data_IF_803036930937
#
_entry.id   IF_803036930937
#
_cell.length_a   1.000
_cell.length_b   1.000
_cell.length_c   1.000
_cell.angle_alpha   90.00
_cell.angle_beta   90.00
_cell.angle_gamma   90.00
#
_symmetry.space_group_name_H-M   'P 1'
#
loop_
_entity.id
_entity.type
_entity.pdbx_description
1 polymer ?
#
# COMPACT_ATOMS: atom_id res chain seq x y z
N UNK A 1 36.95 -29.43 15.48
CA UNK A 1 36.46 -28.44 15.00
C UNK A 1 36.50 -27.38 13.90
N UNK A 2 35.92 -27.27 13.00
CA UNK A 2 35.70 -26.97 11.69
C UNK A 2 34.75 -25.65 11.49
N UNK A 3 35.01 -24.67 11.46
CA UNK A 3 34.60 -23.00 11.07
C UNK A 3 33.39 -23.66 10.10
N UNK A 4 32.14 -23.34 10.22
CA UNK A 4 30.82 -23.43 9.67
C UNK A 4 30.90 -21.69 9.56
N UNK A 5 32.22 -21.21 8.32
CA UNK A 5 31.23 -20.12 7.92
C UNK A 5 30.28 -20.30 6.88
N UNK A 6 29.12 -20.26 6.97
CA UNK A 6 28.03 -19.76 6.23
C UNK A 6 27.89 -18.13 5.92
N UNK A 7 29.26 -18.00 4.72
CA UNK A 7 28.30 -16.65 3.84
C UNK A 7 27.31 -16.78 2.94
N UNK A 8 26.71 -16.35 3.72
CA UNK A 8 25.10 -16.02 3.07
C UNK A 8 25.32 -15.63 2.04
N UNK A 9 25.52 -16.01 0.30
CA UNK A 9 25.43 -14.85 -0.47
C UNK A 9 24.76 -14.06 -1.02
N UNK A 10 25.39 -13.14 -1.21
CA UNK A 10 24.21 -11.88 -1.26
C UNK A 10 23.69 -11.73 -3.01
N UNK A 11 22.87 -12.07 -3.29
CA UNK A 11 22.20 -12.32 -4.61
C UNK A 11 22.86 -10.71 -5.59
N UNK A 12 23.47 -10.78 -6.17
CA UNK A 12 23.98 -10.01 -7.25
C UNK A 12 22.77 -9.21 -7.86
N UNK A 13 22.67 -8.00 -7.28
CA UNK A 13 21.62 -7.04 -8.00
C UNK A 13 21.73 -6.81 -9.55
N UNK A 14 20.75 -7.20 -10.16
CA UNK A 14 20.35 -7.27 -11.73
C UNK A 14 20.14 -6.07 -12.54
N UNK A 15 20.32 -4.85 -11.49
CA UNK A 15 20.59 -3.47 -11.46
C UNK A 15 21.73 -2.97 -11.34
N UNK A 16 22.19 -1.77 -11.94
CA UNK A 16 23.48 -0.71 -11.96
C UNK A 16 23.34 -0.04 -10.46
N UNK A 17 22.01 0.42 -10.22
CA UNK A 17 21.70 1.15 -8.82
C UNK A 17 20.26 1.02 -8.18
N UNK A 18 20.20 0.69 -7.33
CA UNK A 18 19.26 0.36 -5.85
C UNK A 18 18.85 1.78 -5.41
N UNK A 19 17.22 2.06 -5.12
CA UNK A 19 16.94 2.95 -4.76
C UNK A 19 17.61 3.43 -3.16
N UNK A 20 17.34 2.36 -2.80
CA UNK A 20 18.03 2.96 -0.89
C UNK A 20 19.81 3.21 -1.48
N UNK A 21 20.37 2.92 -2.14
CA UNK A 21 22.15 3.38 -2.75
C UNK A 21 22.01 4.85 -3.37
N UNK A 22 20.25 4.99 -3.84
CA UNK A 22 20.55 6.47 -4.49
C UNK A 22 20.91 7.51 -3.66
N UNK A 23 21.58 8.33 -3.76
CA UNK A 23 21.82 9.86 -3.19
C UNK A 23 20.45 10.13 -3.24
N UNK A 24 20.32 11.48 -2.47
CA UNK A 24 18.75 12.47 -2.35
C UNK A 24 18.91 12.88 -3.93
N UNK A 25 19.83 14.05 -4.36
CA UNK A 25 20.51 14.28 -5.27
C UNK A 25 20.02 13.67 -6.43
N UNK A 26 20.71 12.80 -7.09
CA UNK A 26 20.29 11.74 -7.80
C UNK A 26 18.42 11.39 -8.21
N UNK A 27 18.04 10.55 -6.75
CA UNK A 27 16.30 10.99 -6.51
C UNK A 27 15.89 11.93 -7.33
N UNK A 28 16.13 13.16 -6.86
CA UNK A 28 15.23 14.49 -7.33
C UNK A 28 15.61 14.45 -8.85
N UNK A 29 16.63 14.10 -9.06
CA UNK A 29 17.15 14.29 -10.69
C UNK A 29 16.64 13.66 -11.27
N UNK A 30 16.13 12.25 -11.00
CA UNK A 30 15.35 11.27 -11.80
C UNK A 30 14.02 11.70 -11.73
N UNK A 31 12.95 11.96 -10.60
CA UNK A 31 12.05 12.02 -10.76
C UNK A 31 11.71 13.69 -10.94
N UNK A 32 12.61 14.33 -11.34
CA UNK A 32 12.49 15.49 -12.01
C UNK A 32 11.55 16.36 -11.23
N UNK A 33 11.62 16.16 -9.68
CA UNK A 33 11.22 17.04 -8.78
C UNK A 33 11.64 17.41 -7.23
N UNK A 34 12.13 18.44 -6.74
CA UNK A 34 12.76 18.64 -5.61
C UNK A 34 11.98 18.29 -4.56
N UNK A 35 12.00 17.47 -3.51
CA UNK A 35 11.71 16.55 -2.56
C UNK A 35 10.59 17.50 -1.39
N UNK A 36 11.29 18.73 -1.15
CA UNK A 36 11.06 19.68 -0.48
C UNK A 36 9.77 20.58 -1.16
N UNK A 37 9.21 20.79 -2.38
CA UNK A 37 8.36 20.86 -3.51
C UNK A 37 7.54 19.87 -3.43
N UNK A 38 7.16 19.10 -2.82
CA UNK A 38 5.57 17.88 -2.46
C UNK A 38 4.73 18.20 -2.11
N UNK A 39 3.51 18.11 -2.62
CA UNK A 39 2.42 19.38 -2.38
C UNK A 39 2.06 18.42 -1.00
N UNK A 40 1.75 19.60 -0.26
CA UNK A 40 1.27 18.26 1.24
C UNK A 40 -0.62 18.93 0.90
N UNK A 41 -1.72 17.75 1.45
CA UNK A 41 -2.73 18.38 1.26
C UNK A 41 -3.51 17.38 2.77
N UNK A 42 -4.69 18.04 3.06
CA UNK A 42 -4.88 16.99 4.03
C UNK A 42 -5.78 15.79 3.51
N UNK A 43 -6.11 14.80 4.84
CA UNK A 43 -6.01 13.65 3.91
C UNK A 43 -7.51 13.46 3.18
N UNK A 44 -8.72 14.07 4.19
CA UNK A 44 -10.12 14.16 3.87
C UNK A 44 -10.06 14.79 1.92
N UNK A 45 -9.15 16.19 1.49
CA UNK A 45 -8.76 16.05 0.36
C UNK A 45 -7.99 15.27 -0.75
N UNK A 46 -7.08 14.40 0.18
CA UNK A 46 -6.28 13.04 -0.75
C UNK A 46 -7.66 12.12 -1.15
N UNK A 47 -8.84 11.94 -0.23
CA UNK A 47 -9.94 11.14 0.17
C UNK A 47 -10.80 10.95 -0.89
N UNK A 48 -11.06 12.49 -1.11
CA UNK A 48 -12.15 13.19 -2.31
C UNK A 48 -11.21 13.28 -3.41
N UNK A 49 -10.17 13.42 -3.55
CA UNK A 49 -9.46 13.28 -4.92
C UNK A 49 -9.37 11.71 -5.51
N UNK A 50 -9.80 10.52 -4.57
CA UNK A 50 -9.60 9.72 -4.79
C UNK A 50 -11.34 9.05 -5.02
N UNK A 51 -12.18 10.21 -5.12
CA UNK A 51 -13.59 9.33 -5.12
C UNK A 51 -14.26 8.57 -4.46
N UNK A 52 -13.82 8.31 -3.06
CA UNK A 52 -13.54 7.67 -1.96
C UNK A 52 -15.07 7.98 -1.02
N UNK A 53 -16.10 6.91 -1.21
CA UNK A 53 -17.55 7.11 -0.79
C UNK A 53 -17.98 6.08 0.12
N UNK A 54 -18.00 6.37 1.41
CA UNK A 54 -18.06 5.32 2.23
C UNK A 54 -19.68 5.03 1.98
N UNK A 55 -19.78 3.97 1.07
CA UNK A 55 -21.58 3.68 0.93
C UNK A 55 -22.11 2.28 1.97
N UNK A 56 -21.00 1.88 2.56
CA UNK A 56 -21.09 0.82 3.02
C UNK A 56 -20.56 0.89 4.60
N UNK A 57 -21.45 1.54 5.74
CA UNK A 57 -20.80 2.11 6.95
C UNK A 57 -20.65 0.98 7.78
N UNK A 58 -21.73 0.19 7.77
CA UNK A 58 -21.22 -1.12 8.82
C UNK A 58 -19.69 -1.86 8.20
N UNK A 59 -19.65 -1.97 7.02
CA UNK A 59 -18.41 -2.78 6.40
C UNK A 59 -17.16 -1.95 6.89
N UNK A 60 -17.14 -0.93 6.95
CA UNK A 60 -15.62 0.04 7.73
C UNK A 60 -16.12 0.24 8.93
N UNK A 61 -16.54 0.05 9.66
CA UNK A 61 -17.00 -0.10 10.77
C UNK A 61 -16.27 -1.77 11.76
N UNK A 62 -16.73 -2.56 10.91
CA UNK A 62 -15.92 -4.09 11.31
C UNK A 62 -14.57 -4.17 11.00
N UNK A 63 -14.11 -3.15 9.65
CA UNK A 63 -12.57 -3.60 9.05
C UNK A 63 -11.88 -2.72 10.17
N UNK A 64 -12.72 -1.42 10.46
CA UNK A 64 -11.89 -0.24 11.63
C UNK A 64 -11.15 -1.13 12.72
N UNK A 65 -12.22 -1.90 13.00
CA UNK A 65 -12.73 -2.44 14.71
C UNK A 65 -11.36 -4.14 14.52
N UNK A 66 -11.41 -4.57 13.66
CA UNK A 66 -10.73 -5.58 13.35
C UNK A 66 -9.10 -5.39 13.62
N UNK A 67 -8.80 -4.31 12.68
CA UNK A 67 -7.47 -3.48 12.54
C UNK A 67 -7.22 -2.39 13.57
N UNK A 68 -7.83 -2.44 14.93
CA UNK A 68 -7.43 -1.84 16.28
C UNK A 68 -7.58 -3.22 16.91
N UNK A 69 -8.05 -4.40 17.21
CA UNK A 69 -7.51 -5.53 17.86
C UNK A 69 -6.54 -6.01 17.76
N UNK A 70 -5.89 -6.03 15.84
CA UNK A 70 -5.15 -6.95 15.36
C UNK A 70 -3.26 -5.60 16.19
N UNK A 71 -3.83 -4.17 16.19
CA UNK A 71 -2.74 -3.31 16.74
C UNK A 71 -2.69 -3.89 18.14
N UNK A 72 -3.30 -3.65 19.27
CA UNK A 72 -3.96 -4.26 20.35
C UNK A 72 -2.78 -5.01 20.56
N UNK A 73 -3.78 -6.60 20.04
CA UNK A 73 -2.84 -7.77 20.17
C UNK A 73 -1.19 -7.74 20.33
N UNK A 74 -0.86 -7.16 19.13
CA UNK A 74 0.77 -6.79 18.83
C UNK A 74 1.44 -5.64 19.81
N UNK A 75 0.49 -4.82 20.25
CA UNK A 75 1.67 -4.31 20.87
C UNK A 75 1.33 -4.67 22.28
N UNK A 76 0.42 -6.02 22.69
CA UNK A 76 0.11 -6.59 24.38
C UNK A 76 1.53 -7.64 23.75
N UNK A 77 1.68 -8.06 22.88
CA UNK A 77 2.55 -9.30 22.59
C UNK A 77 3.99 -8.94 22.35
N UNK A 78 4.10 -8.44 21.81
CA UNK A 78 5.30 -7.32 21.22
C UNK A 78 5.79 -6.02 21.62
N UNK A 79 5.16 -5.74 22.41
CA UNK A 79 4.99 -4.25 23.19
C UNK A 79 5.26 -2.64 22.33
N UNK A 80 5.52 -2.06 22.91
CA UNK A 80 5.05 -0.66 22.37
C UNK A 80 6.27 -0.37 20.95
N UNK A 81 6.39 -0.29 19.96
CA UNK A 81 6.90 0.26 18.84
C UNK A 81 8.11 1.50 18.87
N UNK A 82 9.15 1.59 20.24
CA UNK A 82 9.61 2.61 20.07
C UNK A 82 11.53 3.02 20.10
N UNK A 83 11.85 3.27 19.40
CA UNK A 83 13.17 3.88 19.14
C UNK A 83 13.70 3.79 20.24
N UNK A 84 12.89 4.10 21.81
CA UNK A 84 13.96 3.89 23.02
C UNK A 84 13.94 2.33 23.48
N UNK A 85 13.56 1.38 22.60
CA UNK A 85 13.62 0.30 23.10
C UNK A 85 15.20 -0.44 22.09
N UNK A 86 16.13 -1.31 22.92
CA UNK A 86 16.83 -1.10 22.11
C UNK A 86 17.09 -2.98 21.48
N UNK A 87 15.69 -3.48 21.26
CA UNK A 87 15.29 -4.74 21.06
C UNK A 87 14.58 -4.19 19.61
N UNK A 88 13.74 -2.88 19.61
CA UNK A 88 13.37 -2.31 18.68
C UNK A 88 13.79 -2.78 17.06
N UNK A 89 13.14 -3.48 16.11
CA UNK A 89 13.88 -3.52 14.49
C UNK A 89 13.30 -3.05 14.04
N UNK A 90 13.72 -3.09 12.88
CA UNK A 90 12.48 -2.69 11.62
C UNK A 90 11.99 -4.28 11.33
N UNK A 91 11.95 -4.96 11.80
CA UNK A 91 10.98 -6.32 11.56
C UNK A 91 9.92 -5.90 12.53
N UNK A 92 9.77 -5.31 13.40
CA UNK A 92 8.64 -5.02 14.18
C UNK A 92 7.89 -4.14 13.60
N UNK A 93 8.37 -3.14 13.14
CA UNK A 93 7.65 -2.31 11.99
C UNK A 93 6.97 -2.62 11.20
N UNK A 94 7.40 -3.89 10.36
CA UNK A 94 7.21 -4.64 9.30
C UNK A 94 5.80 -5.56 10.03
N UNK A 95 5.91 -6.23 10.68
CA UNK A 95 4.89 -6.82 11.43
C UNK A 95 3.94 -5.94 11.91
N UNK A 96 4.18 -4.69 12.60
CA UNK A 96 3.08 -4.26 12.65
C UNK A 96 2.33 -3.72 11.61
N UNK A 97 2.97 -3.28 10.51
CA UNK A 97 2.51 -2.75 9.56
C UNK A 97 1.44 -4.35 8.84
N UNK A 98 2.39 -5.36 9.12
CA UNK A 98 1.19 -6.42 8.51
C UNK A 98 -0.12 -6.57 8.85
N UNK A 99 -0.07 -6.62 10.36
CA UNK A 99 -1.33 -6.29 11.01
C UNK A 99 -2.13 -5.39 10.88
N UNK A 100 -1.62 -4.37 10.49
CA UNK A 100 -2.86 -3.02 10.17
C UNK A 100 -2.95 -3.35 8.42
N UNK A 101 -2.28 -3.92 7.79
CA UNK A 101 -3.06 -4.02 6.00
C UNK A 101 -3.55 -5.18 6.29
N UNK A 102 -3.35 -6.04 6.43
CA UNK A 102 -3.93 -7.46 6.46
C UNK A 102 -5.87 -7.61 6.78
N UNK A 103 -6.17 -7.44 7.40
CA UNK A 103 -7.96 -7.27 7.47
C UNK A 103 -8.32 -6.30 6.30
N UNK A 104 -7.51 -5.29 6.36
CA UNK A 104 -8.03 -4.35 5.15
C UNK A 104 -8.09 -4.71 3.74
N UNK A 105 -6.80 -5.61 3.55
CA UNK A 105 -6.66 -6.47 2.19
C UNK A 105 -7.37 -7.34 2.03
N UNK A 106 -7.47 -8.16 3.08
CA UNK A 106 -8.93 -9.58 3.00
C UNK A 106 -9.99 -8.96 3.06
N UNK A 107 -10.70 -7.53 3.45
CA UNK A 107 -12.10 -7.39 3.06
C UNK A 107 -12.11 -6.38 1.78
N UNK A 108 -11.36 -5.66 1.51
CA UNK A 108 -10.92 -5.33 -0.20
C UNK A 108 -11.38 -6.58 -1.36
N UNK A 109 -10.52 -7.62 -1.16
CA UNK A 109 -10.54 -8.64 -1.92
C UNK A 109 -12.20 -9.65 -1.26
N UNK A 110 -12.77 -9.43 -0.47
CA UNK A 110 -13.76 -10.50 -0.25
C UNK A 110 -14.86 -9.14 -0.97
N UNK A 111 -14.93 -8.00 -0.80
CA UNK A 111 -15.58 -6.63 -0.92
C UNK A 111 -15.95 -6.60 -2.75
N UNK A 112 -15.05 -6.32 -3.25
CA UNK A 112 -14.80 -6.38 -4.58
C UNK A 112 -15.01 -7.46 -5.26
N UNK A 113 -14.80 -8.77 -4.93
CA UNK A 113 -14.49 -10.16 -5.69
C UNK A 113 -12.91 -10.04 -6.34
N UNK A 114 -11.62 -9.00 -6.49
CA UNK A 114 -10.70 -9.07 -7.00
C UNK A 114 -9.91 -9.98 -6.71
N UNK A 115 -9.99 -11.33 -6.90
CA UNK A 115 -8.82 -12.19 -6.66
C UNK A 115 -7.33 -12.29 -7.01
N UNK A 116 -7.38 -11.47 -8.12
CA UNK A 116 -6.09 -11.00 -8.50
C UNK A 116 -5.02 -10.30 -7.55
N UNK A 117 -5.69 -9.88 -6.18
CA UNK A 117 -5.08 -8.83 -5.27
C UNK A 117 -4.49 -9.05 -4.66
N UNK A 118 -2.94 -9.13 -4.52
CA UNK A 118 -2.23 -10.40 -3.59
C UNK A 118 -1.22 -9.28 -2.72
N UNK A 119 -0.95 -9.42 -1.56
CA UNK A 119 0.16 -8.61 -0.79
C UNK A 119 1.48 -9.69 -1.35
N UNK A 120 2.75 -8.56 -1.60
CA UNK A 120 3.91 -9.33 -1.94
C UNK A 120 4.77 -8.84 -0.89
N UNK A 121 6.02 -9.19 -0.29
CA UNK A 121 6.75 -9.14 0.40
C UNK A 121 8.23 -8.45 0.18
N UNK A 122 9.14 -7.95 -0.10
CA UNK A 122 10.10 -7.55 -0.41
C UNK A 122 10.44 -7.59 -2.08
N UNK A 123 9.42 -6.99 -2.35
CA UNK A 123 8.96 -7.16 -4.06
C UNK A 123 9.91 -6.49 -4.44
N UNK A 124 10.30 -6.75 -5.60
CA UNK A 124 10.93 -5.76 -6.49
C UNK A 124 10.21 -5.23 -7.68
N UNK A 125 10.70 -4.09 -7.61
CA UNK A 125 10.20 -2.71 -9.27
C UNK A 125 10.99 -2.64 -9.79
N UNK A 126 11.00 -3.08 -11.02
CA UNK A 126 12.15 -2.50 -12.09
C UNK A 126 11.84 -1.54 -13.30
N UNK A 127 12.49 -0.49 -12.89
CA UNK A 127 12.56 0.75 -13.74
C UNK A 127 12.20 0.24 -15.05
N UNK A 128 11.57 0.83 -16.35
CA UNK A 128 11.17 0.33 -17.70
C UNK A 128 12.91 0.76 -18.01
N UNK A 129 13.97 1.77 -17.85
CA UNK A 129 15.33 1.68 -18.33
C UNK A 129 15.98 0.12 -18.08
N UNK A 130 15.66 -0.83 -17.14
CA UNK A 130 16.09 -1.78 -16.13
C UNK A 130 17.59 -1.46 -16.08
N UNK A 131 17.91 -0.34 -15.93
CA UNK A 131 19.16 0.06 -15.26
C UNK A 131 19.30 0.69 -13.73
N UNK A 132 17.76 0.74 -13.31
CA UNK A 132 17.16 1.23 -11.69
C UNK A 132 16.67 0.16 -11.21
N UNK A 133 16.24 0.32 -9.97
CA UNK A 133 15.31 -1.22 -9.57
C UNK A 133 15.63 -0.45 -8.16
N UNK A 134 14.71 -1.24 -7.18
CA UNK A 134 14.25 -1.19 -5.50
C UNK A 134 13.19 -2.58 -5.41
N UNK A 135 13.75 -3.07 -3.66
CA UNK A 135 12.97 -3.90 -3.33
C UNK A 135 11.98 -3.16 -2.60
N UNK A 136 10.72 -3.20 -2.38
CA UNK A 136 9.60 -2.52 -1.81
C UNK A 136 9.12 -3.51 -0.70
N UNK A 137 8.96 -3.08 0.58
CA UNK A 137 8.53 -3.57 1.60
C UNK A 137 7.34 -4.13 1.56
N UNK A 138 6.50 -3.57 1.44
CA UNK A 138 5.37 -4.17 0.89
C UNK A 138 4.70 -3.79 -0.33
N UNK A 139 4.13 -4.46 -1.25
CA UNK A 139 3.20 -4.29 -2.26
C UNK A 139 2.13 -5.04 -2.54
N UNK A 140 1.14 -3.96 -2.50
CA UNK A 140 -0.17 -4.85 -3.73
C UNK A 140 -0.13 -5.16 -4.89
N UNK A 141 0.01 -6.16 -5.52
CA UNK A 141 -0.34 -6.08 -7.02
C UNK A 141 -1.71 -6.68 -7.56
N UNK A 142 -2.42 -6.31 -8.71
CA UNK A 142 -3.51 -6.86 -9.00
C UNK A 142 -2.61 -8.06 -9.81
N UNK A 143 -2.85 -9.29 -10.28
CA UNK A 143 -2.93 -10.13 -11.23
C UNK A 143 -4.25 -10.27 -12.19
N UNK A 144 -3.68 -9.52 -13.45
CA UNK A 144 -4.64 -9.36 -14.58
C UNK A 144 -4.75 -10.64 -15.37
N UNK A 145 -3.85 -11.28 -15.51
CA UNK A 145 -3.41 -12.59 -16.05
C UNK A 145 -2.08 -12.91 -15.70
N UNK A 146 -1.62 -14.48 -16.66
CA UNK A 146 -0.72 -15.02 -16.52
C UNK A 146 0.98 -13.79 -16.93
N UNK A 147 0.25 -12.71 -17.47
CA UNK A 147 1.38 -11.59 -18.23
C UNK A 147 1.33 -10.44 -17.78
N UNK A 148 0.13 -10.29 -16.99
CA UNK A 148 -0.20 -8.73 -16.84
C UNK A 148 -0.55 -8.57 -15.67
N UNK A 149 0.46 -7.45 -14.62
CA UNK A 149 -0.53 -7.26 -13.28
C UNK A 149 -0.16 -5.87 -13.13
N UNK A 150 -0.85 -5.35 -12.38
CA UNK A 150 -0.74 -4.10 -11.68
C UNK A 150 -0.38 -3.97 -10.29
N UNK A 151 0.07 -2.62 -10.17
CA UNK A 151 1.09 -2.47 -9.17
C UNK A 151 -0.31 -1.41 -8.56
N UNK A 152 -0.29 -1.64 -7.04
CA UNK A 152 -2.29 -1.16 -6.58
C UNK A 152 -1.70 -0.36 -5.77
N UNK A 153 -0.85 -0.44 -4.52
CA UNK A 153 -0.24 0.18 -3.47
C UNK A 153 1.41 -0.18 -2.98
N UNK A 154 2.18 0.63 -3.09
CA UNK A 154 3.90 -0.07 -2.22
C UNK A 154 3.43 0.94 -0.62
N UNK A 155 4.04 0.39 0.07
CA UNK A 155 4.12 0.66 1.08
C UNK A 155 5.61 0.34 1.81
N UNK A 156 6.20 1.75 2.46
CA UNK A 156 7.31 1.47 2.46
C UNK A 156 7.68 1.75 3.89
N UNK A 157 7.79 0.69 4.79
CA UNK A 157 8.59 1.11 6.38
C UNK A 157 9.96 1.22 6.50
N UNK A 158 10.15 1.91 7.89
CA UNK A 158 12.06 2.51 7.97
C UNK A 158 10.96 2.50 9.74
N UNK A 159 12.38 2.16 10.52
CA UNK A 159 12.05 2.40 11.70
C UNK A 159 12.28 3.66 12.16
N UNK A 160 13.17 4.58 11.65
CA UNK A 160 13.36 5.80 12.04
C UNK A 160 13.51 6.73 11.28
N UNK A 161 13.74 6.63 9.88
CA UNK A 161 14.35 8.02 8.80
C UNK A 161 13.24 8.06 7.64
N UNK A 162 12.05 8.73 8.04
CA UNK A 162 10.95 8.77 6.75
C UNK A 162 11.58 9.34 5.42
N UNK A 163 12.39 10.14 5.43
CA UNK A 163 13.21 10.66 4.58
C UNK A 163 13.49 9.76 3.46
N UNK A 164 13.96 8.53 4.22
CA UNK A 164 14.84 7.18 3.30
C UNK A 164 13.24 6.47 2.61
N UNK A 165 12.44 6.30 3.42
CA UNK A 165 11.35 5.77 3.56
C UNK A 165 10.72 6.45 2.20
N UNK A 166 10.26 8.21 1.76
CA UNK A 166 10.07 8.56 0.90
C UNK A 166 10.76 8.98 -0.36
N UNK A 167 11.98 8.73 -0.18
CA UNK A 167 12.80 8.65 -1.25
C UNK A 167 12.75 7.20 -2.03
N UNK A 168 12.71 6.19 -1.68
CA UNK A 168 12.28 4.91 -2.18
C UNK A 168 11.31 4.74 -2.40
N UNK A 169 9.96 4.98 -1.52
CA UNK A 169 8.45 5.32 -2.17
C UNK A 169 8.23 5.70 -3.76
N UNK A 170 8.95 7.59 -3.16
CA UNK A 170 8.83 8.00 -4.48
C UNK A 170 9.30 7.64 -6.19
N UNK A 171 10.67 6.94 -5.88
CA UNK A 171 11.20 6.28 -7.23
C UNK A 171 10.16 4.79 -7.29
N UNK A 172 9.66 4.75 -6.54
CA UNK A 172 9.07 2.81 -6.59
C UNK A 172 7.26 3.64 -7.25
N UNK A 173 7.01 4.26 -6.59
CA UNK A 173 5.71 5.21 -7.59
C UNK A 173 5.40 5.59 -8.76
N UNK A 174 6.93 6.09 -9.21
CA UNK A 174 7.70 6.53 -10.51
C UNK A 174 7.55 5.20 -11.49
N UNK A 175 8.14 4.17 -11.44
CA UNK A 175 8.07 3.10 -11.97
C UNK A 175 7.27 2.18 -12.03
N UNK A 176 6.43 2.06 -11.13
CA UNK A 176 5.27 1.45 -10.68
C UNK A 176 4.25 1.83 -11.79
N UNK A 177 3.98 2.90 -12.05
CA UNK A 177 3.06 4.10 -12.93
C UNK A 177 3.30 3.76 -14.05
N UNK A 178 5.08 3.65 -14.45
CA UNK A 178 5.31 3.54 -15.97
C UNK A 178 5.08 2.04 -16.25
N UNK A 179 5.66 1.33 -15.13
CA UNK A 179 4.84 -0.55 -15.62
C UNK A 179 2.97 -0.34 -15.58
N UNK A 180 2.75 0.19 -15.13
CA UNK A 180 1.13 0.11 -14.91
C UNK A 180 0.54 0.78 -16.59
N UNK A 181 1.22 1.52 -16.99
CA UNK A 181 0.82 2.27 -18.62
C UNK A 181 -0.01 2.93 -18.59
N UNK A 182 0.32 4.05 -16.74
CA UNK A 182 -0.50 5.41 -16.33
C UNK A 182 -0.92 4.80 -15.17
N UNK A 183 -2.64 5.87 -15.20
CA UNK A 183 -2.89 6.12 -14.08
C UNK A 183 -2.62 6.55 -12.63
N UNK A 184 -3.75 6.65 -11.60
CA UNK A 184 -2.98 6.98 -10.70
C UNK A 184 -2.37 5.92 -9.44
N UNK A 185 -1.26 5.92 -8.82
CA UNK A 185 -0.73 5.05 -8.14
C UNK A 185 -0.39 6.19 -6.60
N UNK A 186 -0.60 5.03 -5.58
CA UNK A 186 -0.79 5.20 -4.45
C UNK A 186 0.39 4.49 -3.02
N UNK A 187 1.19 5.29 -2.32
CA UNK A 187 2.06 4.50 -1.43
C UNK A 187 1.56 5.34 -0.36
N UNK A 188 2.47 4.71 1.21
CA UNK A 188 2.76 5.01 1.91
C UNK A 188 4.08 4.65 2.55
N UNK A 189 4.63 5.72 3.55
CA UNK A 189 5.78 5.78 3.79
C UNK A 189 5.59 5.76 5.55
N UNK A 190 5.87 4.46 6.22
CA UNK A 190 5.21 4.79 7.87
C UNK A 190 6.89 3.83 8.62
N UNK A 191 7.02 4.43 10.05
CA UNK A 191 7.05 4.00 10.99
C UNK A 191 6.66 2.84 11.98
N UNK A 192 5.10 2.46 11.45
CA UNK A 192 4.27 1.52 11.83
C UNK A 192 3.65 2.42 12.65
N UNK A 193 4.35 3.99 13.78
CA UNK A 193 3.50 4.65 14.57
C UNK A 193 2.64 5.69 13.48
N UNK A 194 3.67 5.96 12.67
CA UNK A 194 3.43 7.10 11.75
C UNK A 194 3.25 6.77 10.28
N UNK A 195 2.13 7.40 9.79
CA UNK A 195 1.72 7.01 8.54
C UNK A 195 1.71 8.40 7.33
N UNK A 196 2.07 8.47 6.36
CA UNK A 196 1.79 9.25 5.58
C UNK A 196 1.39 8.43 4.42
N UNK A 197 0.03 9.07 3.32
CA UNK A 197 -0.16 8.62 2.59
C UNK A 197 0.71 9.77 1.49
N UNK A 198 0.95 8.75 -0.28
CA UNK A 198 1.62 9.59 -1.44
C UNK A 198 0.93 8.88 -2.84
N UNK A 199 0.31 10.02 -2.96
CA UNK A 199 -0.59 9.91 -4.56
C UNK A 199 0.39 10.36 -5.92
N UNK A 200 0.92 9.53 -6.97
CA UNK A 200 1.11 9.79 -8.17
C UNK A 200 0.10 10.21 -9.22
N UNK A 201 -0.06 10.65 -10.24
CA UNK A 201 -0.76 11.09 -11.45
C UNK A 201 0.00 10.87 -12.51
N UNK A 202 0.99 11.01 -12.52
CA UNK A 202 2.44 11.05 -13.59
C UNK A 202 2.82 12.64 -14.07
N UNK A 203 2.15 13.27 -13.10
CA UNK A 203 2.46 14.71 -13.50
C UNK A 203 3.12 15.82 -12.05
N UNK A 204 2.23 14.75 -11.05
CA UNK A 204 2.29 15.60 -9.68
C UNK A 204 2.66 14.23 -8.36
N UNK A 205 3.37 14.54 -7.60
CA UNK A 205 3.63 13.97 -6.25
C UNK A 205 2.65 15.03 -5.17
N UNK A 206 2.01 14.10 -4.27
CA UNK A 206 1.09 14.92 -3.33
C UNK A 206 1.65 13.59 -2.19
N UNK A 207 1.11 14.70 -1.00
CA UNK A 207 1.48 13.27 0.05
C UNK A 207 0.28 14.00 1.42
N UNK A 208 -0.15 13.16 2.13
CA UNK A 208 -0.90 14.10 3.21
C UNK A 208 -0.21 14.27 4.25
N UNK A 209 -0.20 15.13 5.63
CA UNK A 209 -0.38 15.20 6.78
C UNK A 209 0.02 13.67 7.42
N UNK A 210 0.93 13.52 9.01
CA UNK A 210 1.02 12.46 9.26
C UNK A 210 -0.38 12.05 9.58
N UNK A 211 -0.30 10.60 9.55
CA UNK A 211 -1.47 9.93 10.42
C UNK A 211 -1.13 8.96 11.00
N UNK A 212 -1.71 8.81 12.28
CA UNK A 212 -1.50 8.40 13.33
C UNK A 212 -2.06 7.09 13.80
N UNK A 213 -0.86 5.89 13.95
CA UNK A 213 -1.51 4.70 14.04
C UNK A 213 -1.72 4.04 15.16
N UNK A 214 -0.89 4.41 15.92
CA UNK A 214 -0.60 3.89 17.38
C UNK A 214 -0.56 4.90 17.94
N UNK A 215 -0.44 5.00 19.18
CA UNK A 215 -0.43 6.14 20.28
C UNK A 215 -0.24 4.76 21.87
N UNK A 216 0.56 6.27 22.82
CA UNK A 216 0.60 5.40 24.47
C UNK A 216 -0.92 5.10 25.26
N UNK A 217 -1.43 4.08 25.76
CA UNK A 217 -2.64 3.86 26.07
C UNK A 217 -3.87 3.40 24.92
N UNK A 218 -3.32 3.65 23.99
CA UNK A 218 -4.53 3.09 22.58
C UNK A 218 -5.16 1.90 23.24
N UNK A 219 -4.14 0.95 23.94
CA UNK A 219 -5.44 -0.55 24.46
C UNK A 219 -6.88 0.19 24.64
N UNK A 220 -6.85 1.22 25.98
CA UNK A 220 -7.88 1.50 26.63
C UNK A 220 -8.76 2.72 26.03
N UNK A 221 -8.00 2.59 25.17
CA UNK A 221 -8.57 4.18 24.13
C UNK A 221 -9.22 4.07 22.86
N UNK A 222 -10.13 2.70 22.82
CA UNK A 222 -10.70 2.32 21.47
C UNK A 222 -11.24 3.78 20.61
N UNK A 223 -11.96 4.26 21.62
CA UNK A 223 -13.41 5.09 20.76
C UNK A 223 -12.12 6.80 20.31
N UNK A 224 -10.96 7.14 21.07
CA UNK A 224 -9.92 8.14 20.27
C UNK A 224 -9.40 7.83 19.13
N UNK A 225 -8.83 6.19 19.10
CA UNK A 225 -8.21 5.16 18.18
C UNK A 225 -9.18 5.75 16.76
N UNK A 226 -10.83 5.14 16.90
CA UNK A 226 -11.80 5.04 16.07
C UNK A 226 -12.32 6.16 15.47
N UNK A 227 -11.83 7.63 16.20
CA UNK A 227 -12.31 8.90 15.95
C UNK A 227 -11.14 9.35 15.13
N UNK A 228 -9.83 9.29 15.32
CA UNK A 228 -8.35 10.17 15.23
C UNK A 228 -7.59 9.42 14.00
N UNK A 229 -7.72 8.08 14.24
CA UNK A 229 -6.48 7.23 13.95
C UNK A 229 -7.30 6.39 12.18
N UNK A 230 -8.01 6.14 12.63
CA UNK A 230 -9.09 4.90 11.90
C UNK A 230 -8.59 5.00 10.31
N UNK A 231 -9.14 6.35 10.02
CA UNK A 231 -8.81 7.07 8.80
C UNK A 231 -7.91 6.79 7.81
N UNK A 232 -7.18 6.16 8.28
CA UNK A 232 -5.62 5.23 7.39
C UNK A 232 -6.52 3.76 6.89
N UNK A 233 -7.27 3.28 7.40
CA UNK A 233 -8.41 2.12 7.11
C UNK A 233 -8.79 2.70 5.52
N UNK A 234 -9.28 3.65 5.87
CA UNK A 234 -10.27 4.49 4.49
C UNK A 234 -9.07 4.90 3.39
N UNK A 235 -7.85 5.62 4.03
CA UNK A 235 -6.95 6.22 2.81
C UNK A 235 -6.07 4.32 2.07
N UNK A 236 -6.16 3.54 2.71
CA UNK A 236 -5.61 2.67 2.23
C UNK A 236 -6.53 1.38 1.66
N UNK A 237 -7.98 1.49 2.00
CA UNK A 237 -9.15 0.97 1.05
C UNK A 237 -9.26 1.44 -0.51
N UNK A 238 -9.45 3.07 -0.34
CA UNK A 238 -9.23 4.04 -1.49
C UNK A 238 -7.74 4.00 -2.30
N UNK A 239 -7.31 3.95 -1.91
CA UNK A 239 -5.54 3.41 -2.81
C UNK A 239 -5.39 2.33 -3.46
N UNK A 240 -6.09 1.19 -2.45
CA UNK A 240 -6.36 0.21 -3.12
C UNK A 240 -7.32 -0.38 -4.43
N UNK A 241 -8.36 0.60 -4.10
CA UNK A 241 -9.96 0.61 -4.88
C UNK A 241 -9.38 1.62 -6.38
N UNK A 242 -8.35 2.62 -6.09
CA UNK A 242 -8.27 3.40 -7.06
C UNK A 242 -6.87 3.04 -7.84
N UNK A 243 -5.46 2.03 -7.34
CA UNK A 243 -4.49 2.13 -7.81
C UNK A 243 -4.20 1.50 -8.99
N UNK A 244 -3.62 1.92 -9.69
CA UNK A 244 -3.43 1.54 -11.02
C UNK A 244 -4.46 1.01 -12.15
N UNK A 245 -5.54 1.95 -11.62
CA UNK A 245 -6.79 2.18 -12.71
C UNK A 245 -6.60 3.20 -13.65
N UNK A 246 -7.08 2.69 -15.10
CA UNK A 246 -6.32 3.98 -16.35
C UNK A 246 -7.98 4.89 -16.31
N UNK A 247 -7.61 5.65 -16.40
CA UNK A 247 -8.56 6.90 -16.30
C UNK A 247 -9.62 6.63 -17.96
N UNK A 248 -10.38 5.33 -17.64
CA UNK A 248 -11.43 5.02 -18.58
C UNK A 248 -11.92 3.59 -18.00
N UNK A 249 -11.44 2.79 -17.06
CA UNK A 249 -11.71 1.31 -16.32
C UNK A 249 -12.53 1.76 -15.74
N UNK A 250 -13.54 2.67 -15.51
CA UNK A 250 -14.67 2.62 -14.29
C UNK A 250 -15.99 1.29 -14.92
N UNK A 251 -15.59 0.13 -15.01
CA UNK A 251 -16.85 -0.53 -15.02
C UNK A 251 -17.52 0.14 -13.46
N UNK A 252 -18.33 0.58 -13.61
CA UNK A 252 -19.34 0.54 -12.48
C UNK A 252 -19.77 -0.67 -12.05
N UNK A 253 -19.81 -1.11 -10.89
CA UNK A 253 -19.71 -1.77 -9.87
C UNK A 253 -21.35 -1.77 -9.84
N UNK A 254 -21.89 -3.16 -10.96
CA UNK A 254 -23.58 -3.01 -10.77
C UNK A 254 -23.66 -4.60 -10.15
N UNK A 255 -23.90 -4.63 -9.25
CA UNK A 255 -24.21 -6.15 -8.99
C UNK A 255 -25.73 -6.24 -9.26
N UNK A 256 -25.99 -6.58 -10.31
CA UNK A 256 -27.28 -8.05 -10.56
C UNK A 256 -27.41 -8.86 -11.04
N UNK A 257 -28.37 -9.80 -10.28
CA UNK A 257 -28.06 -11.22 -10.36
C UNK A 257 -28.25 -11.45 -12.05
N UNK A 258 -27.82 -12.52 -12.19
CA UNK A 258 -28.11 -13.03 -13.69
C UNK A 258 -29.39 -13.97 -13.59
N UNK A 259 -30.61 -13.34 -14.06
CA UNK A 259 -31.34 -13.38 -15.05
C UNK A 259 -31.14 -14.91 -15.81
N UNK A 260 -31.09 -15.77 -15.99
CA UNK A 260 -30.77 -17.37 -16.97
C UNK A 260 -32.16 -16.46 -18.02
N UNK A 261 -31.70 -16.83 -19.21
CA UNK A 261 -32.59 -16.38 -20.64
C UNK A 261 -32.60 -18.09 -20.68
N UNK A 262 -33.91 -18.59 -20.49
CA UNK A 262 -34.18 -19.85 -20.89
C UNK A 262 -34.60 -19.35 -22.32
N UNK A 263 -34.05 -19.65 -23.60
CA UNK A 263 -34.33 -19.70 -24.67
C UNK A 263 -34.93 -21.00 -25.05
N UNK A 264 -36.31 -20.67 -25.62
CA UNK A 264 -37.54 -21.47 -26.21
C UNK A 264 -36.56 -21.98 -27.54
N UNK A 265 -37.52 -23.11 -27.79
CA UNK A 265 -37.39 -23.89 -29.49
C UNK A 265 -38.59 -24.85 -29.42
N UNK A 266 -39.58 -24.55 -29.84
CA UNK A 266 -40.81 -25.17 -30.18
C UNK A 266 -40.43 -26.35 -31.48
N UNK A 267 -40.60 -27.34 -31.17
CA UNK A 267 -40.69 -27.99 -32.55
C UNK A 267 -41.82 -29.03 -32.38
N UNK A 268 -42.40 -28.93 -33.46
CA UNK A 268 -43.89 -29.92 -33.79
C UNK A 268 -44.31 -29.22 -35.10
N UNK A 269 -43.67 -30.10 -36.29
CA UNK A 269 -44.95 -30.17 -37.37
C UNK A 269 -44.14 -31.57 -37.74
N UNK A 270 -45.22 -32.39 -38.39
CA UNK A 270 -45.39 -33.83 -38.90
C UNK A 270 -45.06 -35.12 -37.90
#
# INVERSE_FOLDING_TARGET
MGDDNTERKKRKSKWTTSYSNMTMADSEKRLGIRFRNIRWVSVDKMLAECNYTMEDEDWAVNTKDEVYKRIVQYLVVEGYPSEEDPDFKEANVSDLVLHVISPIIFDFIIKTGRKGVTLSREREIVATDSETGGTEEFVVVDQISVTAEKFVLIIEAKRSFVGQAMKQCLLSLKDARDNNGGGAVYGFVTTGENWRMIRYDGTSFRKTRNIMAVFDGMNEDKELWMKDCSVLVDCLFAAMSNGGMTAGNTTLIDGGPLERSEGGGEASHE
#
